data_IF_897927506007
#
_entry.id   IF_897927506007
#
_cell.length_a   1.000
_cell.length_b   1.000
_cell.length_c   1.000
_cell.angle_alpha   90.00
_cell.angle_beta   90.00
_cell.angle_gamma   90.00
#
_symmetry.space_group_name_H-M   'P 1'
#
loop_
_entity.id
_entity.type
_entity.pdbx_description
1 polymer ?
#
# COMPACT_ATOMS: atom_id res chain seq x y z
N UNK A 1 -22.32 27.57 12.14
CA UNK A 1 -22.48 27.60 13.91
C UNK A 1 -21.94 25.88 14.08
N UNK A 2 -21.08 25.49 13.87
CA UNK A 2 -21.14 23.88 14.75
C UNK A 2 -21.33 24.20 15.78
N UNK A 3 -21.95 23.49 16.76
CA UNK A 3 -22.65 23.52 17.90
C UNK A 3 -21.55 22.32 18.15
N UNK A 4 -20.93 22.98 19.55
CA UNK A 4 -20.08 21.78 20.59
C UNK A 4 -21.23 21.19 21.21
N UNK A 5 -21.39 19.81 20.72
CA UNK A 5 -21.68 18.99 21.35
C UNK A 5 -20.99 18.00 22.09
N UNK A 6 -20.91 18.05 23.15
CA UNK A 6 -19.95 16.79 24.38
C UNK A 6 -20.16 15.73 24.04
N UNK A 7 -18.75 15.50 23.27
CA UNK A 7 -18.66 13.61 22.49
C UNK A 7 -19.00 13.44 24.01
N UNK A 8 -19.92 12.74 23.57
CA UNK A 8 -20.29 11.33 24.63
C UNK A 8 -19.20 10.61 24.96
N UNK A 9 -18.34 9.93 25.99
CA UNK A 9 -17.50 8.92 25.48
C UNK A 9 -18.32 7.25 26.42
N UNK A 10 -17.42 6.64 26.20
CA UNK A 10 -18.22 4.91 26.23
C UNK A 10 -18.54 5.21 27.87
N UNK A 11 -17.88 5.82 28.75
CA UNK A 11 -18.30 6.12 30.33
C UNK A 11 -19.85 6.46 30.28
N UNK A 12 -20.15 7.40 29.37
CA UNK A 12 -21.19 8.34 29.47
C UNK A 12 -22.61 8.01 28.72
N UNK A 13 -22.01 6.80 27.80
CA UNK A 13 -23.26 5.89 27.35
C UNK A 13 -23.67 4.86 28.16
N UNK A 14 -22.67 4.33 29.10
CA UNK A 14 -23.22 3.40 30.42
C UNK A 14 -23.71 3.98 31.40
N UNK A 15 -23.29 5.31 31.75
CA UNK A 15 -23.91 5.63 32.74
C UNK A 15 -25.57 6.15 32.52
N UNK A 16 -25.52 6.72 30.57
CA UNK A 16 -27.00 6.57 30.70
C UNK A 16 -27.89 5.09 29.96
N UNK A 17 -27.46 4.70 29.76
CA UNK A 17 -28.17 3.68 29.52
C UNK A 17 -28.56 2.95 31.30
N UNK A 18 -27.61 2.95 32.42
CA UNK A 18 -28.11 2.83 33.45
C UNK A 18 -28.98 3.47 33.71
N UNK A 19 -29.10 4.77 34.02
CA UNK A 19 -30.47 5.83 34.45
C UNK A 19 -31.43 5.30 33.57
N UNK A 20 -31.25 4.77 32.40
CA UNK A 20 -32.72 4.42 31.55
C UNK A 20 -33.18 3.30 31.71
N UNK A 21 -32.46 2.43 32.40
CA UNK A 21 -32.85 0.69 32.95
C UNK A 21 -32.46 -0.32 31.49
N UNK A 22 -31.27 0.56 30.70
CA UNK A 22 -31.03 -0.94 30.05
C UNK A 22 -29.78 -1.19 30.14
N UNK A 23 -29.09 -1.88 29.15
CA UNK A 23 -27.57 -2.11 29.38
C UNK A 23 -26.90 -2.03 27.80
N UNK A 24 -25.70 -1.27 28.00
CA UNK A 24 -25.12 -1.18 26.81
C UNK A 24 -23.85 -2.08 26.29
N UNK A 25 -24.17 -2.70 25.09
CA UNK A 25 -22.34 -3.15 24.76
C UNK A 25 -21.37 -1.85 23.75
N UNK A 26 -20.40 -1.98 23.72
CA UNK A 26 -19.67 -0.82 23.14
C UNK A 26 -18.57 -1.42 22.22
N UNK A 27 -18.44 -1.06 20.63
CA UNK A 27 -17.18 -1.88 20.06
C UNK A 27 -16.38 -0.74 19.08
N UNK A 28 -15.25 -0.90 18.72
CA UNK A 28 -14.21 0.12 18.56
C UNK A 28 -13.77 -0.44 17.54
N UNK A 29 -14.27 -1.80 17.15
CA UNK A 29 -14.03 -2.69 15.65
C UNK A 29 -13.88 -2.02 14.26
N UNK A 30 -14.56 -0.63 14.07
CA UNK A 30 -15.03 0.22 13.13
C UNK A 30 -14.32 1.55 13.36
N UNK A 31 -13.21 1.97 14.14
CA UNK A 31 -12.42 2.44 14.16
C UNK A 31 -11.84 3.68 12.77
N UNK A 32 -11.98 3.21 11.92
CA UNK A 32 -11.12 3.62 10.84
C UNK A 32 -12.49 4.44 9.93
N UNK A 33 -13.26 3.21 10.03
CA UNK A 33 -14.53 3.54 8.75
C UNK A 33 -15.46 4.79 9.89
N UNK A 34 -15.65 5.11 11.03
CA UNK A 34 -16.08 6.02 12.01
C UNK A 34 -15.70 6.99 12.29
N UNK A 35 -14.14 6.68 11.30
CA UNK A 35 -13.64 8.11 11.95
C UNK A 35 -13.32 8.81 13.53
N UNK A 36 -12.65 7.25 14.08
CA UNK A 36 -12.29 7.10 15.56
C UNK A 36 -13.87 6.64 16.61
N UNK A 37 -15.02 6.95 15.80
CA UNK A 37 -16.17 6.16 16.34
C UNK A 37 -16.74 5.51 16.90
N UNK A 38 -17.54 4.98 17.80
CA UNK A 38 -17.51 3.58 17.94
C UNK A 38 -19.23 3.26 17.73
N UNK A 39 -19.48 2.19 17.96
CA UNK A 39 -20.48 1.36 18.42
C UNK A 39 -21.26 0.88 19.46
N UNK A 40 -22.48 0.95 19.80
CA UNK A 40 -23.20 0.88 20.83
C UNK A 40 -24.28 0.37 20.55
N UNK A 41 -24.29 -0.52 21.34
CA UNK A 41 -25.97 -1.18 21.44
C UNK A 41 -26.72 -1.42 22.47
N UNK A 42 -27.55 -0.48 22.76
CA UNK A 42 -28.55 -0.59 24.22
C UNK A 42 -29.70 -1.70 24.21
N UNK A 43 -29.51 -2.26 25.22
CA UNK A 43 -30.79 -3.57 25.24
C UNK A 43 -31.43 -3.68 26.86
N UNK A 44 -31.98 -4.45 27.10
CA UNK A 44 -32.74 -4.10 28.16
C UNK A 44 -32.36 -5.61 28.93
N UNK A 45 -31.92 -6.05 29.92
CA UNK A 45 -31.76 -6.95 30.65
C UNK A 45 -32.68 -7.49 31.46
N UNK A 46 -33.24 -8.96 31.09
CA UNK A 46 -34.33 -9.48 31.44
C UNK A 46 -34.26 -9.66 33.11
N UNK A 47 -35.35 -9.19 33.64
CA UNK A 47 -35.80 -9.43 35.11
C UNK A 47 -35.99 -10.71 35.31
N UNK A 48 -35.12 -11.52 35.74
CA UNK A 48 -35.09 -12.92 35.93
C UNK A 48 -34.24 -13.66 36.93
N UNK A 49 -34.94 -13.73 37.93
CA UNK A 49 -34.40 -14.23 39.16
C UNK A 49 -33.71 -16.48 38.88
N UNK A 50 -32.78 -15.93 37.99
CA UNK A 50 -32.51 -17.33 37.59
C UNK A 50 -30.50 -17.35 36.85
N UNK A 51 -30.04 -17.80 37.59
CA UNK A 51 -28.19 -18.20 37.74
C UNK A 51 -28.11 -18.47 36.25
N UNK A 52 -28.77 -17.56 35.19
CA UNK A 52 -27.53 -17.76 33.98
C UNK A 52 -27.42 -16.08 33.46
N UNK A 53 -26.63 -15.42 33.63
CA UNK A 53 -26.14 -14.36 33.05
C UNK A 53 -25.95 -14.26 31.21
N UNK A 54 -27.21 -13.98 30.86
CA UNK A 54 -27.40 -14.54 29.18
C UNK A 54 -26.82 -12.85 29.02
N UNK A 55 -25.54 -13.07 28.41
CA UNK A 55 -25.37 -11.67 27.79
C UNK A 55 -25.69 -12.17 26.63
N UNK A 56 -26.25 -11.27 26.43
CA UNK A 56 -27.07 -11.00 24.67
C UNK A 56 -25.86 -11.27 23.68
N UNK A 57 -25.74 -12.05 23.08
CA UNK A 57 -24.07 -11.79 21.47
C UNK A 57 -24.50 -11.16 20.98
N UNK A 58 -23.96 -9.90 20.91
CA UNK A 58 -24.38 -9.08 19.38
C UNK A 58 -22.73 -9.68 19.08
N UNK A 59 -22.82 -9.37 17.78
CA UNK A 59 -21.59 -9.24 17.10
C UNK A 59 -21.85 -7.93 15.90
N UNK A 60 -20.72 -7.00 16.66
CA UNK A 60 -20.61 -6.12 15.85
C UNK A 60 -19.87 -6.15 14.96
N UNK A 61 -20.20 -5.01 13.61
CA UNK A 61 -19.77 -5.04 12.12
C UNK A 61 -18.00 -4.39 12.95
N UNK A 62 -17.16 -5.27 11.20
CA UNK A 62 -15.94 -4.62 11.44
C UNK A 62 -15.26 -4.24 10.51
N UNK A 63 -14.27 -2.94 10.65
CA UNK A 63 -13.94 -2.41 9.30
C UNK A 63 -13.59 -3.33 7.96
N UNK A 64 -12.84 -4.66 8.47
CA UNK A 64 -12.46 -5.49 7.76
C UNK A 64 -13.66 -7.30 7.52
N UNK A 65 -15.09 -6.44 7.80
CA UNK A 65 -16.07 -7.71 7.33
C UNK A 65 -16.59 -7.80 5.80
N UNK A 66 -16.55 -8.95 5.45
CA UNK A 66 -16.16 -9.49 4.33
C UNK A 66 -15.13 -9.49 3.13
N UNK A 67 -13.74 -8.72 3.91
CA UNK A 67 -12.69 -8.94 3.14
C UNK A 67 -11.95 -10.13 3.42
N UNK A 68 -10.77 -10.84 2.46
CA UNK A 68 -10.61 -12.36 2.64
C UNK A 68 -9.08 -12.04 3.63
N UNK A 69 -8.83 -12.58 4.15
CA UNK A 69 -7.89 -12.87 5.53
C UNK A 69 -6.71 -12.83 5.11
N UNK A 70 -6.70 -12.94 3.63
CA UNK A 70 -5.08 -12.68 2.80
C UNK A 70 -4.85 -11.51 2.85
N UNK A 71 -5.44 -10.79 2.85
CA UNK A 71 -5.29 -8.97 2.21
C UNK A 71 -5.07 -8.40 4.16
N UNK A 72 -5.44 -9.14 4.64
CA UNK A 72 -5.46 -8.24 6.42
C UNK A 72 -3.83 -9.17 6.86
N UNK A 73 -3.25 -9.72 6.18
CA UNK A 73 -2.29 -10.36 6.59
C UNK A 73 -0.88 -9.99 5.84
N UNK A 74 -0.15 -9.56 6.34
CA UNK A 74 1.49 -9.47 5.50
C UNK A 74 2.01 -10.63 5.14
N UNK A 75 2.25 -11.49 4.01
CA UNK A 75 3.25 -12.70 3.54
C UNK A 75 4.32 -12.30 3.23
N UNK A 76 5.06 -12.52 4.06
CA UNK A 76 6.52 -11.95 3.70
C UNK A 76 7.32 -13.17 2.96
N UNK A 77 7.13 -14.17 3.44
CA UNK A 77 7.14 -15.55 2.29
C UNK A 77 7.14 -15.30 1.10
N UNK A 78 5.43 -15.37 1.00
CA UNK A 78 5.44 -15.43 -0.47
C UNK A 78 6.19 -13.93 -0.90
N UNK A 79 6.07 -12.88 -0.91
CA UNK A 79 6.57 -11.50 -1.53
C UNK A 79 8.37 -11.87 -1.62
N UNK A 80 8.87 -12.71 -0.50
CA UNK A 80 10.71 -13.29 -1.06
C UNK A 80 10.07 -14.06 -1.84
N UNK A 81 9.58 -14.91 -1.69
CA UNK A 81 9.85 -15.77 -3.45
C UNK A 81 9.29 -15.54 -4.55
N UNK A 82 8.50 -14.39 -4.74
CA UNK A 82 8.10 -13.90 -5.42
C UNK A 82 9.09 -12.85 -6.20
N UNK A 83 10.01 -12.16 -5.18
CA UNK A 83 10.83 -11.58 -5.56
C UNK A 83 11.73 -12.10 -6.22
N UNK A 84 12.42 -13.53 -5.45
CA UNK A 84 13.18 -14.81 -6.00
C UNK A 84 13.29 -14.74 -7.43
N UNK A 85 11.81 -15.30 -7.93
CA UNK A 85 11.34 -15.63 -9.10
C UNK A 85 11.40 -14.63 -10.04
N UNK A 86 11.25 -12.91 -9.35
CA UNK A 86 11.17 -12.05 -10.79
C UNK A 86 12.58 -12.11 -10.72
N UNK A 87 13.45 -11.57 -10.62
CA UNK A 87 14.70 -12.04 -10.30
C UNK A 87 15.63 -12.88 -11.55
N UNK A 88 15.34 -14.46 -11.46
CA UNK A 88 15.46 -15.09 -11.81
C UNK A 88 14.61 -15.02 -13.20
N UNK A 89 13.73 -14.70 -13.50
CA UNK A 89 12.91 -14.66 -14.54
C UNK A 89 13.49 -13.12 -15.90
N UNK A 90 13.75 -12.02 -14.93
CA UNK A 90 14.78 -10.79 -15.80
C UNK A 90 15.84 -11.50 -15.92
N UNK A 91 16.64 -11.94 -15.09
CA UNK A 91 18.15 -12.91 -16.04
C UNK A 91 17.65 -13.60 -17.30
N UNK A 92 16.87 -14.05 -17.00
CA UNK A 92 16.47 -15.22 -18.05
C UNK A 92 16.02 -14.24 -19.29
N UNK A 93 15.51 -13.49 -19.18
CA UNK A 93 14.81 -12.71 -20.34
C UNK A 93 16.15 -11.96 -20.87
N UNK A 94 16.57 -11.41 -20.31
CA UNK A 94 17.79 -10.67 -20.82
C UNK A 94 18.78 -11.15 -20.93
N UNK A 95 19.27 -12.81 -20.87
CA UNK A 95 19.78 -13.35 -21.53
C UNK A 95 19.56 -14.12 -22.91
N UNK A 96 18.31 -13.74 -23.29
CA UNK A 96 17.51 -14.62 -24.17
C UNK A 96 16.85 -13.41 -25.37
N UNK A 97 16.33 -12.33 -24.84
CA UNK A 97 15.61 -10.87 -25.59
C UNK A 97 16.71 -9.91 -25.57
N UNK A 98 16.87 -8.89 -26.64
CA UNK A 98 16.89 -7.58 -26.15
C UNK A 98 16.66 -6.94 -25.78
N UNK A 99 17.19 -5.79 -24.81
CA UNK A 99 16.98 -4.93 -24.12
C UNK A 99 15.77 -4.34 -24.03
N UNK A 100 15.04 -3.89 -25.60
CA UNK A 100 13.92 -3.50 -25.65
C UNK A 100 12.97 -4.21 -25.20
N UNK A 101 13.01 -5.51 -25.34
CA UNK A 101 12.13 -6.59 -25.52
C UNK A 101 12.12 -7.30 -23.87
N UNK A 102 12.39 -6.23 -22.89
CA UNK A 102 12.53 -6.96 -21.29
C UNK A 102 11.53 -6.18 -21.06
N UNK A 103 10.64 -6.44 -20.50
CA UNK A 103 9.30 -5.98 -19.97
C UNK A 103 9.56 -5.18 -18.16
N UNK A 104 10.07 -3.81 -18.17
CA UNK A 104 9.88 -3.10 -17.27
C UNK A 104 9.35 -3.20 -15.87
N UNK A 105 8.14 -4.44 -15.35
CA UNK A 105 7.47 -4.54 -14.62
C UNK A 105 7.05 -5.92 -14.77
N UNK A 106 7.17 -7.45 -13.96
CA UNK A 106 6.59 -8.73 -14.01
C UNK A 106 6.09 -8.45 -12.75
N UNK A 107 4.57 -9.00 -12.89
CA UNK A 107 3.52 -9.03 -11.82
C UNK A 107 3.19 -10.84 -11.95
N UNK A 108 3.39 -10.78 -10.51
CA UNK A 108 3.37 -12.44 -10.33
C UNK A 108 1.48 -12.25 -10.38
N UNK A 109 0.62 -13.52 -10.57
CA UNK A 109 -0.61 -13.20 -10.39
C UNK A 109 -0.86 -15.02 -10.20
N UNK A 110 -1.74 -15.31 -9.26
CA UNK A 110 -2.51 -16.47 -8.96
C UNK A 110 -3.39 -17.56 -10.00
N UNK A 111 -3.68 -16.11 -10.27
CA UNK A 111 -4.78 -17.01 -11.72
C UNK A 111 -5.01 -15.71 -12.57
N UNK A 112 -4.84 -16.26 -13.71
CA UNK A 112 -5.33 -14.66 -14.72
C UNK A 112 -6.85 -14.55 -14.73
N UNK A 113 -7.10 -13.23 -14.49
CA UNK A 113 -8.67 -12.89 -14.74
C UNK A 113 -8.75 -13.19 -16.07
N UNK A 114 -9.98 -13.50 -16.37
CA UNK A 114 -10.92 -13.43 -17.96
C UNK A 114 -11.97 -13.14 -17.23
N UNK A 115 -12.40 -12.80 -18.74
CA UNK A 115 -14.32 -12.20 -18.94
C UNK A 115 -15.34 -13.14 -18.65
N UNK A 116 -16.04 -12.94 -18.90
CA UNK A 116 -17.66 -13.97 -19.28
C UNK A 116 -17.46 -14.91 -20.12
N UNK A 117 -16.64 -14.53 -21.15
CA UNK A 117 -16.29 -15.18 -22.74
C UNK A 117 -15.15 -15.92 -22.64
N UNK A 118 -14.53 -16.22 -21.13
CA UNK A 118 -12.93 -17.19 -20.41
C UNK A 118 -11.51 -16.20 -21.47
N UNK A 119 -11.99 -14.94 -22.25
CA UNK A 119 -11.07 -14.50 -22.73
C UNK A 119 -10.15 -13.65 -21.76
N UNK A 120 -8.90 -13.94 -21.75
CA UNK A 120 -8.38 -12.77 -21.19
C UNK A 120 -8.88 -11.28 -20.59
N UNK A 121 -9.04 -10.89 -19.46
CA UNK A 121 -9.79 -9.64 -19.14
C UNK A 121 -8.25 -8.40 -19.52
N UNK A 122 -7.95 -8.13 -19.89
CA UNK A 122 -6.77 -6.60 -19.88
C UNK A 122 -7.34 -5.35 -18.91
N UNK A 123 -8.17 -5.55 -19.26
CA UNK A 123 -8.67 -4.14 -18.33
C UNK A 123 -8.56 -4.36 -16.38
N UNK A 124 -9.35 -5.66 -15.91
CA UNK A 124 -9.06 -5.73 -15.16
C UNK A 124 -7.64 -6.63 -14.57
N UNK A 125 -6.45 -7.00 -15.08
CA UNK A 125 -5.14 -6.78 -15.45
C UNK A 125 -4.69 -5.22 -15.25
N UNK A 126 -4.63 -4.57 -15.95
CA UNK A 126 -4.33 -3.11 -15.89
C UNK A 126 -4.86 -2.28 -14.90
N UNK A 127 -6.29 -2.39 -14.49
CA UNK A 127 -6.39 -1.70 -12.89
C UNK A 127 -5.58 -2.29 -11.52
N UNK A 128 -5.29 -4.05 -11.46
CA UNK A 128 -4.57 -4.68 -10.92
C UNK A 128 -3.11 -3.44 -10.76
N UNK A 129 -2.68 -3.56 -11.32
CA UNK A 129 -1.63 -2.35 -11.41
C UNK A 129 -0.89 -1.64 -11.20
N UNK A 130 -2.11 -0.90 -10.95
CA UNK A 130 -2.39 0.50 -10.25
C UNK A 130 -2.87 0.66 -9.12
N UNK A 131 -3.24 -0.87 -8.50
CA UNK A 131 -3.16 -0.77 -6.97
C UNK A 131 -1.54 -1.14 -6.73
N UNK A 132 -0.93 0.58 -6.20
CA UNK A 132 0.17 0.53 -5.76
C UNK A 132 0.95 -0.43 -5.06
N UNK A 133 1.53 -1.19 -5.41
CA UNK A 133 2.67 -2.24 -4.54
C UNK A 133 2.62 -1.70 -3.15
N UNK A 134 2.61 -2.16 -2.38
CA UNK A 134 3.05 -1.75 -0.54
C UNK A 134 4.46 -0.53 -0.86
N UNK A 135 4.38 0.26 -0.50
CA UNK A 135 5.73 1.13 -0.65
C UNK A 135 7.12 0.06 -0.79
N UNK A 136 7.48 0.04 -1.97
CA UNK A 136 8.58 -0.67 -2.35
C UNK A 136 9.69 -0.53 -1.13
N UNK A 137 10.35 -1.87 -0.78
CA UNK A 137 11.49 -1.64 0.32
C UNK A 137 12.33 -0.14 0.37
N UNK A 138 12.12 0.44 1.57
CA UNK A 138 13.03 2.26 1.24
C UNK A 138 14.05 2.10 0.89
N UNK A 139 14.08 3.06 -0.66
CA UNK A 139 14.91 3.24 -1.53
C UNK A 139 15.79 3.70 -0.50
N UNK A 140 17.23 3.24 -0.91
CA UNK A 140 18.50 3.74 -0.51
C UNK A 140 19.00 5.06 -0.79
N UNK A 141 18.70 6.02 -0.22
CA UNK A 141 18.71 7.52 -0.59
C UNK A 141 20.22 7.69 -0.43
N UNK A 142 20.76 8.54 -1.20
CA UNK A 142 21.52 9.12 -1.54
C UNK A 142 22.49 9.68 -0.18
N UNK A 143 23.68 9.36 -0.07
CA UNK A 143 24.47 9.66 1.82
C UNK A 143 25.40 10.51 1.62
N UNK A 144 26.17 10.73 0.21
CA UNK A 144 27.59 11.29 -0.02
C UNK A 144 27.22 12.42 -0.70
N UNK A 145 27.86 13.34 -0.65
CA UNK A 145 28.11 14.70 -1.77
C UNK A 145 27.75 14.09 -3.21
N UNK A 146 28.39 13.95 -3.53
CA UNK A 146 28.66 13.19 -5.38
C UNK A 146 27.07 12.33 -5.40
N UNK A 147 26.49 11.48 -4.87
CA UNK A 147 25.64 10.70 -4.89
C UNK A 147 24.48 11.94 -5.17
N UNK A 148 24.34 12.65 -3.78
CA UNK A 148 23.02 13.96 -4.23
C UNK A 148 23.39 14.44 -5.80
N UNK A 149 24.46 15.01 -5.83
CA UNK A 149 24.54 15.85 -6.95
C UNK A 149 24.19 15.04 -8.30
N UNK A 150 24.73 13.94 -8.38
CA UNK A 150 24.16 12.68 -9.35
C UNK A 150 22.53 12.63 -9.26
N UNK A 151 22.02 12.45 -7.85
CA UNK A 151 20.62 12.19 -8.16
C UNK A 151 19.53 13.35 -8.20
N UNK A 152 20.61 15.24 -8.21
CA UNK A 152 19.97 15.96 -8.57
C UNK A 152 20.10 16.31 -9.88
N UNK A 153 20.96 15.87 -10.73
CA UNK A 153 21.63 16.03 -12.54
C UNK A 153 20.16 14.93 -12.67
N UNK A 154 19.99 13.75 -12.00
CA UNK A 154 19.05 12.98 -12.83
C UNK A 154 17.44 13.28 -12.89
N UNK A 155 17.40 13.95 -11.81
CA UNK A 155 16.09 14.71 -11.52
C UNK A 155 15.60 15.82 -12.49
N UNK A 156 16.49 16.93 -12.85
CA UNK A 156 16.40 17.60 -13.53
C UNK A 156 16.52 16.92 -14.91
N UNK A 157 17.20 16.00 -15.58
CA UNK A 157 17.08 15.67 -16.90
C UNK A 157 15.77 14.53 -17.20
N UNK A 158 14.95 13.58 -16.25
CA UNK A 158 14.27 12.85 -16.37
C UNK A 158 13.02 13.97 -15.60
N UNK A 159 12.83 14.91 -15.55
CA UNK A 159 11.51 15.79 -14.90
C UNK A 159 11.21 15.07 -13.84
N UNK A 160 11.75 14.70 -13.01
CA UNK A 160 10.83 13.59 -11.79
C UNK A 160 11.36 14.07 -10.55
N UNK A 161 10.67 13.96 -9.40
CA UNK A 161 11.46 13.94 -8.00
C UNK A 161 12.82 13.83 -7.19
N UNK A 162 13.29 14.46 -6.97
CA UNK A 162 14.48 13.97 -6.82
C UNK A 162 14.36 12.66 -5.61
N UNK A 163 13.43 12.92 -4.82
CA UNK A 163 12.25 11.95 -3.46
C UNK A 163 12.31 10.55 -4.43
N UNK A 164 12.37 10.44 -5.89
CA UNK A 164 11.73 9.61 -6.61
C UNK A 164 12.74 8.66 -6.70
N UNK A 165 14.23 9.39 -6.72
CA UNK A 165 15.54 8.48 -7.51
C UNK A 165 16.50 7.52 -5.85
N UNK A 166 16.35 6.45 -5.79
CA UNK A 166 16.95 5.98 -5.26
C UNK A 166 18.43 5.48 -5.78
N UNK A 167 19.34 5.88 -4.69
CA UNK A 167 20.86 4.59 -5.84
C UNK A 167 20.98 3.65 -6.43
N UNK A 168 20.12 2.50 -5.75
CA UNK A 168 19.31 1.36 -6.51
C UNK A 168 18.81 1.47 -8.21
N UNK A 169 18.34 2.67 -8.07
CA UNK A 169 17.32 2.88 -9.69
C UNK A 169 18.32 2.64 -10.78
N UNK A 170 17.86 1.95 -11.22
CA UNK A 170 18.63 2.03 -13.12
C UNK A 170 17.95 3.34 -13.73
N UNK A 171 18.36 4.06 -14.69
CA UNK A 171 18.90 5.43 -15.25
C UNK A 171 17.82 4.70 -16.32
N UNK A 172 17.38 4.22 -16.87
CA UNK A 172 16.85 3.45 -17.97
C UNK A 172 15.85 2.99 -17.51
N UNK A 173 15.21 2.57 -16.38
CA UNK A 173 14.41 2.34 -15.64
C UNK A 173 13.28 3.15 -15.21
N UNK A 174 13.91 4.51 -14.77
CA UNK A 174 13.08 5.37 -14.64
C UNK A 174 12.56 6.45 -15.81
N UNK A 175 12.72 6.07 -17.03
CA UNK A 175 12.84 6.57 -18.20
C UNK A 175 13.85 7.45 -18.92
N UNK A 176 14.86 6.81 -18.23
CA UNK A 176 16.10 7.29 -19.55
C UNK A 176 16.46 6.79 -20.97
N UNK A 177 16.47 7.76 -21.34
CA UNK A 177 17.29 7.09 -23.30
C UNK A 177 18.83 7.45 -23.39
N UNK A 178 18.99 7.51 -24.46
CA UNK A 178 20.01 7.96 -25.04
C UNK A 178 20.29 9.26 -25.30
N UNK A 179 19.46 10.19 -25.47
CA UNK A 179 19.48 11.62 -25.56
C UNK A 179 19.92 11.93 -24.15
N UNK A 180 19.32 11.60 -23.16
CA UNK A 180 18.68 12.31 -21.81
C UNK A 180 20.44 11.65 -21.13
N UNK A 181 21.03 10.16 -21.26
CA UNK A 181 22.38 10.41 -21.02
C UNK A 181 23.29 11.02 -21.63
N UNK A 182 23.31 11.40 -22.44
CA UNK A 182 23.97 12.79 -22.86
C UNK A 182 24.39 14.03 -22.39
N UNK A 183 22.86 14.32 -21.59
CA UNK A 183 22.10 15.27 -20.96
C UNK A 183 23.30 15.62 -19.34
N UNK A 184 22.75 14.39 -18.65
CA UNK A 184 23.56 13.62 -17.85
C UNK A 184 24.90 14.28 -17.83
N UNK A 185 25.79 13.06 -18.49
CA UNK A 185 27.01 13.92 -19.14
C UNK A 185 27.35 15.25 -19.33
N UNK A 186 26.78 15.91 -19.98
CA UNK A 186 27.15 17.16 -19.97
C UNK A 186 26.96 17.86 -18.24
N UNK A 187 25.57 17.73 -17.75
CA UNK A 187 25.82 18.34 -16.65
C UNK A 187 26.65 17.78 -15.66
N UNK A 188 27.09 16.36 -15.83
CA UNK A 188 27.81 15.83 -14.65
C UNK A 188 29.14 16.47 -14.86
N UNK A 189 29.53 16.72 -15.84
CA UNK A 189 30.84 17.32 -16.19
C UNK A 189 30.79 18.83 -15.68
N UNK A 190 29.91 19.55 -15.92
CA UNK A 190 29.85 21.01 -15.30
C UNK A 190 29.99 20.70 -13.65
N UNK A 191 29.60 19.95 -12.95
CA UNK A 191 29.85 19.56 -11.37
C UNK A 191 30.74 18.87 -11.00
N UNK A 192 31.90 18.82 -11.84
CA UNK A 192 33.23 18.26 -11.61
C UNK A 192 33.01 16.69 -11.58
N UNK A 193 31.95 15.66 -12.16
CA UNK A 193 31.83 14.61 -12.03
C UNK A 193 32.16 14.00 -13.79
N UNK A 194 33.36 13.23 -13.68
CA UNK A 194 33.54 12.72 -14.84
C UNK A 194 32.83 11.51 -15.06
N UNK A 195 32.24 11.32 -16.60
CA UNK A 195 31.23 9.98 -16.77
C UNK A 195 31.68 10.10 -18.26
N UNK A 196 31.14 8.84 -18.61
CA UNK A 196 31.39 8.40 -19.99
C UNK A 196 29.65 7.39 -20.23
N UNK A 197 29.67 8.04 -21.52
CA UNK A 197 28.56 6.66 -21.86
C UNK A 197 28.86 5.26 -22.56
N UNK A 198 28.86 4.26 -22.05
CA UNK A 198 29.06 3.32 -22.55
C UNK A 198 27.90 2.29 -23.13
#
# INVERSE_FOLDING_TARGET
ASQEHSSLCAFDLAELAQLAGYRVECSWARQYSQRGGLDAVFYRGGSGTDSERRRTLFRFPTDHEGRPYHVLSTKPLEQQREGKMRGELEQLLRSKLPSYMVPQSIKILDKMPVNHNGKIDRSMLSESLQQKAPPTARKRLPSTAPERAMQQIWSKVLNIESSQIGLDDGFIKLGGNSLSAMKVVSMAREAGIRLEVA
#
